data_IF_483231095398
#
_entry.id   IF_483231095398
#
_cell.length_a   1.000
_cell.length_b   1.000
_cell.length_c   1.000
_cell.angle_alpha   90.00
_cell.angle_beta   90.00
_cell.angle_gamma   90.00
#
_symmetry.space_group_name_H-M   'P 1'
#
loop_
_entity.id
_entity.type
_entity.pdbx_description
1 polymer ?
#
# COMPACT_ATOMS: atom_id res chain seq x y z
N UNK A 1 -11.09 -3.13 -43.72
CA UNK A 1 -11.15 -4.09 -43.72
C UNK A 1 -11.17 -3.68 -41.82
N UNK A 2 -12.40 -4.56 -41.42
CA UNK A 2 -13.24 -4.36 -40.04
C UNK A 2 -12.74 -5.31 -39.03
N UNK A 3 -12.04 -4.72 -38.25
CA UNK A 3 -11.27 -5.63 -36.83
C UNK A 3 -12.41 -6.14 -36.10
N UNK A 4 -13.08 -7.00 -35.48
CA UNK A 4 -14.57 -7.29 -35.10
C UNK A 4 -13.59 -7.47 -33.81
N UNK A 5 -14.81 -6.31 -33.25
CA UNK A 5 -15.27 -6.29 -31.63
C UNK A 5 -16.03 -7.07 -31.37
N UNK A 6 -15.34 -8.06 -30.72
CA UNK A 6 -16.51 -9.55 -30.12
C UNK A 6 -15.95 -9.62 -28.38
N UNK A 7 -15.72 -8.31 -27.97
CA UNK A 7 -16.13 -9.25 -26.18
C UNK A 7 -17.14 -9.74 -25.71
N UNK A 8 -16.86 -10.59 -25.26
CA UNK A 8 -18.22 -11.83 -25.18
C UNK A 8 -18.86 -10.79 -23.44
N UNK A 9 -19.93 -10.91 -23.60
CA UNK A 9 -21.06 -10.27 -22.73
C UNK A 9 -21.04 -10.89 -21.31
N UNK A 10 -20.37 -12.49 -21.37
CA UNK A 10 -20.03 -13.34 -20.21
C UNK A 10 -19.04 -13.12 -19.36
N UNK A 11 -17.97 -12.51 -20.12
CA UNK A 11 -16.58 -12.28 -19.20
C UNK A 11 -17.15 -10.74 -18.54
N UNK A 12 -17.43 -9.34 -19.60
CA UNK A 12 -17.74 -8.17 -18.77
C UNK A 12 -18.69 -8.44 -17.14
N UNK A 13 -19.98 -9.24 -17.48
CA UNK A 13 -20.65 -9.71 -16.38
C UNK A 13 -19.83 -10.34 -15.27
N UNK A 14 -18.80 -10.75 -15.56
CA UNK A 14 -18.15 -11.63 -14.55
C UNK A 14 -17.42 -10.78 -13.71
N UNK A 15 -16.82 -9.82 -14.67
CA UNK A 15 -16.05 -8.54 -13.91
C UNK A 15 -16.51 -7.97 -13.29
N UNK A 16 -17.88 -7.52 -13.65
CA UNK A 16 -18.23 -6.69 -12.98
C UNK A 16 -18.61 -7.21 -11.74
N UNK A 17 -19.21 -8.77 -11.46
CA UNK A 17 -19.63 -9.30 -10.02
C UNK A 17 -18.48 -9.61 -9.14
N UNK A 18 -16.90 -9.56 -9.59
CA UNK A 18 -16.01 -9.66 -8.98
C UNK A 18 -15.64 -8.21 -8.47
N UNK A 19 -15.97 -7.11 -9.14
CA UNK A 19 -15.58 -5.73 -9.17
C UNK A 19 -16.45 -5.32 -8.07
N UNK A 20 -17.59 -5.54 -7.59
CA UNK A 20 -19.24 -5.22 -6.96
C UNK A 20 -18.67 -5.89 -5.53
N UNK A 21 -18.06 -7.60 -5.57
CA UNK A 21 -17.79 -8.22 -4.36
C UNK A 21 -16.32 -7.57 -3.69
N UNK A 22 -15.23 -7.36 -4.55
CA UNK A 22 -14.08 -6.97 -4.03
C UNK A 22 -14.34 -5.23 -3.28
N UNK A 23 -15.21 -4.30 -3.84
CA UNK A 23 -15.76 -2.98 -3.72
C UNK A 23 -16.41 -3.23 -2.26
N UNK A 24 -17.28 -3.98 -2.35
CA UNK A 24 -18.38 -4.71 -0.74
C UNK A 24 -17.34 -4.94 0.37
N UNK A 25 -16.26 -5.85 0.13
CA UNK A 25 -15.44 -5.86 1.01
C UNK A 25 -14.75 -5.45 1.47
N UNK A 26 -14.55 -4.24 0.90
CA UNK A 26 -13.05 -2.50 1.50
C UNK A 26 -14.41 -2.01 1.96
N UNK A 27 -15.69 -1.64 1.18
CA UNK A 27 -16.46 -0.93 2.11
C UNK A 27 -16.93 -1.30 3.14
N UNK A 28 -17.19 -2.39 3.90
CA UNK A 28 -17.82 -3.43 4.66
C UNK A 28 -16.67 -2.91 5.80
N UNK A 29 -15.18 -3.05 5.10
CA UNK A 29 -14.19 -2.56 6.29
C UNK A 29 -14.01 -1.19 6.29
N UNK A 30 -14.71 -0.06 5.52
CA UNK A 30 -14.70 0.98 5.93
C UNK A 30 -15.42 1.34 6.95
N UNK A 31 -16.88 0.73 6.43
CA UNK A 31 -17.39 1.29 7.50
C UNK A 31 -18.25 0.68 8.95
N UNK A 32 -17.04 -0.32 9.34
CA UNK A 32 -16.86 -1.12 10.60
C UNK A 32 -16.06 -0.11 11.13
N UNK A 33 -14.89 0.16 10.50
CA UNK A 33 -14.39 1.49 10.64
C UNK A 33 -14.78 3.03 11.37
N UNK A 34 -15.79 3.14 10.48
CA UNK A 34 -16.46 4.35 11.16
C UNK A 34 -17.60 4.11 11.84
N UNK A 35 -18.30 3.56 12.60
CA UNK A 35 -19.04 3.43 13.79
C UNK A 35 -17.97 3.03 14.83
N UNK A 36 -17.26 3.94 15.14
CA UNK A 36 -16.89 3.99 16.67
C UNK A 36 -17.54 5.16 17.60
N UNK A 37 -18.31 3.67 18.22
CA UNK A 37 -18.89 4.56 19.71
C UNK A 37 -17.78 5.23 20.34
N UNK A 38 -17.76 6.52 20.77
CA UNK A 38 -16.94 7.07 22.11
C UNK A 38 -16.61 5.67 23.35
N UNK A 39 -15.73 4.86 23.45
CA UNK A 39 -15.45 4.33 24.40
C UNK A 39 -14.29 5.41 25.20
N UNK A 40 -14.20 5.97 26.15
CA UNK A 40 -12.87 6.57 26.95
C UNK A 40 -12.72 5.40 27.54
N UNK A 41 -11.55 5.11 26.81
CA UNK A 41 -10.57 4.18 27.44
C UNK A 41 -9.58 4.86 28.19
N UNK A 42 -9.96 4.90 29.52
CA UNK A 42 -8.73 5.21 30.16
C UNK A 42 -7.45 5.20 30.26
N UNK A 43 -6.49 5.97 30.08
CA UNK A 43 -4.47 5.95 30.11
C UNK A 43 -4.49 4.64 30.90
N UNK A 44 -3.53 3.85 30.52
CA UNK A 44 -2.93 2.62 31.08
C UNK A 44 -1.78 3.58 31.41
N UNK A 45 -1.68 3.57 33.14
CA UNK A 45 -0.27 4.18 34.13
C UNK A 45 0.67 3.76 32.92
N UNK A 46 1.91 4.58 32.98
CA UNK A 46 3.38 4.38 32.92
C UNK A 46 3.84 3.25 32.37
N UNK A 47 3.89 2.99 30.76
CA UNK A 47 4.73 2.22 29.78
C UNK A 47 5.78 2.75 29.32
N UNK A 48 7.22 2.89 29.80
CA UNK A 48 8.06 3.19 29.05
C UNK A 48 8.06 3.80 27.54
N UNK A 49 8.75 4.97 27.21
CA UNK A 49 8.50 5.87 26.37
C UNK A 49 9.56 4.69 25.24
N UNK A 50 9.09 3.65 24.25
CA UNK A 50 10.03 2.65 23.33
C UNK A 50 10.25 4.10 22.28
N UNK A 51 11.77 4.62 22.58
CA UNK A 51 11.80 5.51 21.05
C UNK A 51 11.65 4.69 20.10
N UNK A 52 11.33 5.69 18.99
CA UNK A 52 11.57 5.24 17.82
C UNK A 52 12.55 4.57 17.12
N UNK A 53 13.73 5.10 18.00
CA UNK A 53 15.45 4.33 17.25
C UNK A 53 15.51 2.79 17.98
N UNK A 54 14.51 2.02 19.01
CA UNK A 54 14.43 1.07 19.47
C UNK A 54 13.46 0.05 18.47
N UNK A 55 12.42 0.61 17.87
CA UNK A 55 11.92 -0.13 16.97
C UNK A 55 12.90 -0.39 15.33
N UNK A 56 13.40 1.22 15.10
CA UNK A 56 14.26 0.79 13.92
C UNK A 56 15.32 -0.24 14.34
N UNK A 57 16.08 -0.37 15.76
CA UNK A 57 16.81 -1.46 15.81
C UNK A 57 16.60 -3.03 15.84
N UNK A 58 14.91 -2.85 16.49
CA UNK A 58 14.55 -4.03 16.11
C UNK A 58 14.19 -4.90 14.51
N UNK A 59 13.54 -3.91 13.66
CA UNK A 59 13.69 -4.01 12.22
C UNK A 59 15.08 -4.12 11.82
N UNK A 60 16.08 -3.53 11.89
CA UNK A 60 17.29 -3.46 11.39
C UNK A 60 18.38 -4.91 11.78
N UNK A 61 17.80 -5.43 12.84
CA UNK A 61 18.88 -6.28 13.43
C UNK A 61 18.66 -8.20 13.11
N UNK A 62 16.92 -8.05 12.62
CA UNK A 62 16.37 -9.43 11.89
C UNK A 62 16.57 -9.59 10.29
N UNK A 63 17.25 -8.50 9.44
CA UNK A 63 17.65 -8.41 8.22
C UNK A 63 19.30 -9.53 8.14
N UNK A 64 19.38 -10.43 8.18
CA UNK A 64 20.87 -11.22 7.91
C UNK A 64 20.93 -11.25 7.10
N UNK A 65 22.81 -11.31 6.44
CA UNK A 65 23.40 -10.85 5.01
C UNK A 65 22.79 -12.21 4.53
N UNK A 66 22.43 -11.60 3.11
CA UNK A 66 22.90 -13.06 1.81
C UNK A 66 23.69 -13.40 1.04
N UNK A 67 23.63 -14.66 1.20
CA UNK A 67 24.95 -15.36 0.81
C UNK A 67 25.01 -14.91 -0.55
N UNK A 68 26.85 -15.04 -1.26
CA UNK A 68 27.53 -15.40 -1.68
C UNK A 68 27.32 -16.27 -3.19
N UNK A 69 26.86 -16.13 -3.89
CA UNK A 69 27.19 -16.75 -5.48
C UNK A 69 27.71 -16.05 -6.86
N UNK A 70 27.93 -16.25 -7.40
CA UNK A 70 29.24 -15.53 -8.39
C UNK A 70 29.27 -14.16 -9.07
N UNK A 71 29.61 -13.30 -9.16
CA UNK A 71 29.63 -11.91 -9.59
C UNK A 71 30.15 -12.14 -11.15
N UNK A 72 28.88 -12.00 -11.78
CA UNK A 72 29.09 -10.95 -13.37
C UNK A 72 29.02 -10.06 -13.13
N UNK A 73 29.43 -9.01 -14.15
CA UNK A 73 29.67 -7.33 -13.52
C UNK A 73 28.78 -7.11 -13.26
N UNK A 74 28.58 -5.89 -12.33
CA UNK A 74 27.55 -5.07 -11.60
C UNK A 74 27.12 -4.35 -12.00
N UNK A 75 27.47 -3.47 -12.85
CA UNK A 75 27.19 -2.17 -13.34
C UNK A 75 26.24 -2.48 -14.44
N UNK A 76 25.95 -3.16 -15.79
CA UNK A 76 25.27 -3.23 -16.33
C UNK A 76 23.86 -4.02 -16.17
N UNK A 77 24.20 -4.83 -15.06
CA UNK A 77 22.93 -5.66 -14.27
C UNK A 77 22.04 -4.74 -13.09
N UNK A 78 22.89 -3.56 -12.37
CA UNK A 78 22.47 -2.68 -11.84
C UNK A 78 21.79 -1.59 -12.79
N UNK A 79 22.13 -1.64 -13.75
CA UNK A 79 21.27 0.23 -14.66
C UNK A 79 20.37 -0.62 -15.41
N UNK A 80 20.56 -1.88 -15.91
CA UNK A 80 18.99 -2.29 -16.37
C UNK A 80 17.65 -2.80 -15.45
N UNK A 81 18.67 -3.32 -14.12
CA UNK A 81 17.41 -3.05 -13.06
C UNK A 81 16.70 -2.08 -12.59
N UNK A 82 17.65 -0.92 -13.05
CA UNK A 82 16.95 0.36 -12.59
C UNK A 82 15.98 1.12 -13.55
N UNK A 83 16.66 0.49 -14.56
CA UNK A 83 15.62 0.66 -15.89
C UNK A 83 14.35 0.54 -16.17
N UNK A 84 14.79 -1.18 -15.93
CA UNK A 84 13.13 -1.78 -15.27
C UNK A 84 12.43 -1.14 -14.65
N UNK A 85 12.84 -0.73 -13.18
CA UNK A 85 12.19 -0.57 -12.06
C UNK A 85 10.72 1.15 -12.53
N UNK A 86 11.77 1.65 -13.62
CA UNK A 86 11.18 3.22 -13.76
C UNK A 86 10.16 2.60 -14.49
N UNK A 87 10.03 1.95 -15.73
CA UNK A 87 9.37 1.69 -16.66
C UNK A 87 8.35 0.94 -16.28
N UNK A 88 8.35 0.13 -14.69
CA UNK A 88 7.14 -0.05 -14.43
C UNK A 88 6.51 0.92 -13.11
N UNK A 89 7.43 1.61 -12.77
CA UNK A 89 6.22 2.54 -11.94
C UNK A 89 6.05 3.94 -12.97
N UNK A 90 6.22 4.11 -13.92
CA UNK A 90 5.75 4.76 -15.24
C UNK A 90 4.63 4.04 -15.68
N UNK A 91 4.23 2.92 -15.65
CA UNK A 91 2.97 1.83 -15.94
C UNK A 91 2.24 1.96 -14.93
N UNK A 92 2.23 1.71 -13.57
CA UNK A 92 1.79 2.14 -11.95
C UNK A 92 1.09 3.46 -12.76
N UNK A 93 1.75 4.40 -13.10
CA UNK A 93 0.98 6.17 -12.90
C UNK A 93 0.20 6.39 -14.02
N UNK A 94 0.60 5.33 -15.16
CA UNK A 94 -0.34 5.07 -16.23
C UNK A 94 -1.58 4.80 -15.72
N UNK A 95 -1.75 4.15 -15.45
CA UNK A 95 -3.00 3.40 -14.27
C UNK A 95 -3.74 4.26 -13.53
N UNK A 96 -2.97 5.23 -13.09
CA UNK A 96 -4.05 5.97 -11.81
C UNK A 96 -5.16 6.97 -12.27
N UNK A 97 -6.37 6.60 -11.91
CA UNK A 97 -7.46 7.65 -12.63
C UNK A 97 -7.74 6.59 -13.71
N UNK A 98 -7.00 5.57 -13.99
CA UNK A 98 -8.04 4.96 -15.29
C UNK A 98 -8.94 3.85 -14.83
N UNK A 99 -9.23 2.93 -15.66
CA UNK A 99 -9.82 1.72 -15.42
C UNK A 99 -9.02 0.61 -16.52
N UNK A 100 -7.82 -0.15 -15.39
CA UNK A 100 -6.87 -1.12 -16.49
C UNK A 100 -7.92 -2.35 -17.16
N UNK A 101 -7.74 -2.77 -18.01
CA UNK A 101 -8.35 -3.62 -18.45
C UNK A 101 -7.39 -5.25 -17.70
N UNK A 102 -8.30 -6.38 -18.10
CA UNK A 102 -7.75 -7.59 -17.06
C UNK A 102 -6.24 -7.75 -17.69
N UNK A 103 -5.35 -7.80 -18.44
CA UNK A 103 -3.84 -7.81 -19.23
C UNK A 103 -3.13 -6.77 -17.96
N UNK A 104 -3.45 -5.54 -18.13
CA UNK A 104 -2.91 -4.57 -17.58
C UNK A 104 -3.15 -4.72 -15.88
N UNK A 105 -3.99 -5.26 -15.51
CA UNK A 105 -4.41 -5.77 -14.27
C UNK A 105 -3.36 -6.81 -13.10
N UNK A 106 -3.28 -7.86 -14.27
CA UNK A 106 -2.15 -9.04 -13.59
C UNK A 106 -1.19 -8.46 -13.55
N UNK A 107 -0.33 -7.30 -14.79
CA UNK A 107 0.73 -6.83 -14.61
C UNK A 107 0.81 -6.13 -13.61
N UNK A 108 -0.01 -5.38 -13.27
CA UNK A 108 0.23 -4.17 -12.06
C UNK A 108 0.23 -4.81 -10.76
N UNK A 109 -0.22 -5.74 -10.69
CA UNK A 109 -0.15 -6.82 -9.41
C UNK A 109 0.61 -7.51 -9.29
N UNK A 110 1.44 -8.05 -10.45
CA UNK A 110 2.89 -8.53 -10.69
C UNK A 110 3.68 -8.04 -9.63
N UNK A 111 3.91 -6.35 -9.95
CA UNK A 111 4.90 -5.13 -9.47
C UNK A 111 4.59 -5.49 -8.07
N UNK A 112 3.39 -5.32 -7.28
CA UNK A 112 3.79 -5.47 -6.26
C UNK A 112 4.24 -6.60 -5.22
N UNK A 113 4.32 -7.98 -6.37
CA UNK A 113 4.88 -8.99 -5.85
C UNK A 113 6.87 -8.53 -5.52
N UNK A 114 7.37 -7.84 -6.23
CA UNK A 114 8.43 -7.64 -6.09
C UNK A 114 8.79 -6.52 -5.07
N UNK A 115 8.94 -6.73 -4.35
CA UNK A 115 9.23 -5.74 -2.69
C UNK A 115 9.95 -4.57 -3.00
N UNK A 116 10.74 -4.64 -3.66
CA UNK A 116 11.45 -3.47 -4.02
C UNK A 116 10.76 -2.11 -4.69
N UNK A 117 10.01 -2.61 -5.88
CA UNK A 117 9.37 -2.18 -6.74
C UNK A 117 7.56 -1.82 -5.75
N UNK A 118 7.33 -2.70 -4.69
CA UNK A 118 6.04 -2.44 -4.46
C UNK A 118 6.53 -1.48 -3.32
N UNK A 119 7.38 -1.10 -2.48
CA UNK A 119 7.52 -0.17 -1.55
C UNK A 119 8.23 0.85 -1.78
N UNK A 120 8.53 0.64 -3.23
CA UNK A 120 9.03 1.89 -4.05
C UNK A 120 7.25 2.67 -4.83
N UNK A 121 6.62 1.55 -5.17
CA UNK A 121 5.04 2.21 -5.47
C UNK A 121 4.56 2.84 -4.43
N UNK A 122 4.58 2.35 -2.85
CA UNK A 122 4.28 2.72 -1.88
C UNK A 122 4.29 4.49 -1.51
N UNK A 123 5.40 4.75 -1.78
CA UNK A 123 6.19 5.61 -1.05
C UNK A 123 5.74 7.25 -2.14
N UNK A 124 5.94 6.56 -3.58
CA UNK A 124 5.50 7.08 -4.93
C UNK A 124 4.00 7.41 -4.76
N UNK A 125 3.17 6.88 -4.18
CA UNK A 125 2.00 7.37 -3.89
C UNK A 125 1.80 8.78 -3.03
N UNK A 126 2.58 8.69 -1.95
CA UNK A 126 3.07 9.84 -1.29
C UNK A 126 4.00 11.47 -1.69
N UNK A 127 5.01 10.85 -2.27
CA UNK A 127 5.95 11.44 -3.54
C UNK A 127 6.93 10.88 -3.77
N UNK A 128 6.87 11.15 -5.43
CA UNK A 128 7.56 10.24 -6.04
C UNK A 128 8.65 10.97 -6.32
N UNK A 129 9.29 11.79 -5.56
CA UNK A 129 10.98 12.06 -4.95
C UNK A 129 11.90 10.86 -5.48
N UNK A 130 12.84 10.78 -5.96
CA UNK A 130 14.13 9.80 -6.46
C UNK A 130 14.96 9.50 -4.98
N UNK A 131 15.22 10.41 -4.58
CA UNK A 131 16.25 10.25 -2.83
C UNK A 131 15.72 9.44 -2.38
N UNK A 132 16.22 9.01 -1.79
CA UNK A 132 16.71 7.64 -0.45
C UNK A 132 16.19 8.35 0.70
N UNK A 133 16.24 9.78 1.01
CA UNK A 133 15.89 10.12 2.18
C UNK A 133 14.63 10.26 2.19
N UNK A 134 14.27 10.89 1.16
CA UNK A 134 12.59 11.16 1.07
C UNK A 134 11.22 9.61 0.92
N UNK A 135 12.46 8.83 0.20
CA UNK A 135 11.74 7.75 0.44
C UNK A 135 11.75 7.26 1.58
N UNK A 136 12.68 6.82 2.44
CA UNK A 136 12.87 6.54 3.87
C UNK A 136 11.63 6.85 5.13
N UNK A 137 11.72 8.44 4.86
CA UNK A 137 10.83 9.42 5.34
C UNK A 137 9.48 9.15 5.44
N UNK A 138 9.19 9.00 3.92
CA UNK A 138 7.83 8.51 3.42
C UNK A 138 7.52 6.85 4.39
N UNK A 139 8.02 5.99 3.94
CA UNK A 139 7.70 4.84 4.54
C UNK A 139 7.36 4.73 5.67
N UNK A 140 8.23 5.80 6.59
CA UNK A 140 8.09 5.88 7.92
C UNK A 140 7.33 6.78 8.50
N UNK A 141 6.42 7.74 7.61
CA UNK A 141 5.82 8.63 7.51
C UNK A 141 6.13 9.74 8.52
N UNK A 142 7.87 9.88 8.39
CA UNK A 142 8.18 11.05 9.16
C UNK A 142 8.55 11.91 7.76
N UNK A 143 7.71 11.94 6.77
CA UNK A 143 7.66 13.35 5.62
C UNK A 143 6.78 14.46 6.42
N UNK A 144 7.25 15.59 6.71
CA UNK A 144 6.30 16.34 7.27
C UNK A 144 5.22 17.34 6.07
N UNK A 145 5.86 17.28 4.77
CA UNK A 145 4.97 17.64 3.83
C UNK A 145 3.33 17.21 3.27
N UNK A 146 2.40 17.99 2.72
CA UNK A 146 1.19 17.98 2.53
C UNK A 146 1.01 16.92 1.40
N UNK A 147 0.45 16.03 1.90
CA UNK A 147 0.36 14.56 -0.34
C UNK A 147 -0.17 15.46 -0.64
N UNK A 148 -0.12 15.20 -2.09
CA UNK A 148 -0.78 15.24 -3.05
C UNK A 148 -2.63 14.17 -2.77
N UNK A 149 -3.66 14.60 -1.81
CA UNK A 149 -4.15 13.57 -1.33
C UNK A 149 -5.12 13.06 -2.87
N UNK A 150 -5.31 13.86 -3.68
CA UNK A 150 -5.78 13.33 -4.78
C UNK A 150 -5.52 12.42 -5.66
N UNK A 151 -3.72 12.35 -5.60
CA UNK A 151 -3.49 11.15 -6.44
C UNK A 151 -3.35 9.96 -5.37
N UNK A 152 -3.47 10.18 -3.95
CA UNK A 152 -3.16 8.92 -2.97
C UNK A 152 -5.07 8.17 -2.86
N UNK A 153 -5.45 9.47 -3.26
CA UNK A 153 -7.37 8.53 -3.36
C UNK A 153 -7.12 7.79 -4.34
N UNK A 154 -6.55 8.40 -5.50
CA UNK A 154 -6.84 7.62 -7.18
C UNK A 154 -5.98 6.62 -6.83
N UNK A 155 -4.68 6.49 -6.16
CA UNK A 155 -4.19 5.19 -6.44
C UNK A 155 -4.46 4.08 -5.22
N UNK A 156 -5.64 4.54 -4.15
CA UNK A 156 -6.38 3.81 -3.43
C UNK A 156 -7.58 2.95 -3.90
N UNK A 157 -8.08 4.01 -5.15
CA UNK A 157 -9.10 3.77 -6.02
C UNK A 157 -8.52 2.39 -6.62
N UNK A 158 -7.34 2.42 -7.75
CA UNK A 158 -6.82 1.46 -7.96
C UNK A 158 -6.24 0.76 -7.60
N UNK A 159 -5.58 0.28 -5.92
CA UNK A 159 -5.42 -0.66 -5.49
C UNK A 159 -6.69 -1.48 -5.16
N UNK A 160 -7.85 -0.84 -4.48
CA UNK A 160 -9.13 -1.40 -4.48
C UNK A 160 -9.63 -2.24 -5.61
N UNK A 161 -9.41 -2.07 -7.54
CA UNK A 161 -9.71 -2.09 -8.18
C UNK A 161 -8.82 -3.60 -8.60
N UNK A 162 -7.58 -3.57 -8.43
CA UNK A 162 -6.77 -4.39 -8.69
C UNK A 162 -7.24 -5.69 -7.75
N UNK A 163 -7.38 -5.58 -6.50
CA UNK A 163 -8.14 -6.18 -5.35
C UNK A 163 -9.03 -7.49 -6.04
N UNK A 164 -9.78 -7.41 -7.07
CA UNK A 164 -11.37 -7.97 -7.94
C UNK A 164 -10.59 -8.69 -8.64
N UNK A 165 -9.52 -8.42 -9.21
CA UNK A 165 -8.64 -9.17 -10.01
C UNK A 165 -7.76 -10.61 -9.64
N UNK A 166 -7.56 -9.74 -8.45
CA UNK A 166 -6.03 -10.47 -8.00
C UNK A 166 -6.39 -11.98 -7.07
N UNK A 167 -6.13 -13.09 -7.37
CA UNK A 167 -6.43 -14.68 -6.39
C UNK A 167 -6.22 -14.62 -4.53
N UNK A 168 -6.94 -14.62 -4.11
CA UNK A 168 -6.98 -14.60 -2.40
C UNK A 168 -5.51 -14.70 -1.82
N UNK A 169 -4.45 -16.07 -2.96
CA UNK A 169 -3.46 -16.16 -2.09
C UNK A 169 -2.60 -14.75 -2.31
N UNK A 170 -2.89 -14.15 -3.57
CA UNK A 170 -1.84 -13.08 -3.65
C UNK A 170 -1.88 -11.70 -3.28
N UNK A 171 -3.22 -11.80 -2.31
CA UNK A 171 -3.29 -10.28 -2.25
C UNK A 171 -2.85 -9.52 -1.12
N UNK A 172 -1.97 -10.13 -0.11
CA UNK A 172 -1.44 -9.96 0.70
C UNK A 172 -0.76 -8.30 0.64
N UNK A 173 0.27 -8.09 -0.42
CA UNK A 173 1.30 -7.21 -0.96
C UNK A 173 -0.69 -5.98 -0.78
N UNK A 174 -1.89 -6.41 -1.86
CA UNK A 174 -2.77 -4.95 -2.10
C UNK A 174 -3.04 -4.67 -0.90
N UNK A 175 -3.28 -5.43 0.00
CA UNK A 175 -4.11 -5.49 1.79
C UNK A 175 -2.95 -4.67 2.47
N UNK A 176 -1.39 -4.84 2.45
CA UNK A 176 -0.22 -3.90 3.25
C UNK A 176 -0.51 -2.85 2.67
N UNK A 177 -0.56 -2.18 1.57
CA UNK A 177 -0.78 -1.55 0.59
C UNK A 177 -2.22 -0.53 1.05
N UNK A 178 -2.50 -0.93 1.34
CA UNK A 178 -4.18 0.02 1.80
C UNK A 178 -4.09 0.09 3.12
N UNK A 179 -3.53 -0.83 4.25
CA UNK A 179 -3.27 -0.44 5.25
C UNK A 179 -2.60 0.36 5.69
N UNK A 180 -1.14 0.42 4.95
CA UNK A 180 -0.21 1.31 5.24
C UNK A 180 -0.71 3.25 4.04
N UNK A 181 -1.48 3.16 3.63
CA UNK A 181 -2.10 4.10 3.19
C UNK A 181 -3.30 4.72 4.17
N UNK A 182 -3.90 3.79 4.73
CA UNK A 182 -5.24 4.06 5.56
C UNK A 182 -4.53 4.89 6.71
N UNK A 183 -3.04 4.42 7.33
CA UNK A 183 -2.23 4.38 8.41
C UNK A 183 -1.77 6.27 8.05
N UNK A 184 -1.27 6.45 6.99
CA UNK A 184 -0.54 7.57 6.26
C UNK A 184 -2.41 9.01 6.33
N UNK A 185 -3.43 8.05 6.02
CA UNK A 185 -4.55 9.24 6.22
C UNK A 185 -4.63 9.43 7.54
N UNK A 186 -4.65 8.75 9.19
CA UNK A 186 -4.95 8.46 9.87
C UNK A 186 -5.88 7.61 10.43
N UNK A 187 -6.07 6.87 9.49
CA UNK A 187 -7.13 6.01 9.83
C UNK A 187 -6.75 4.67 10.31
N UNK A 188 -6.44 4.52 11.44
CA UNK A 188 -5.85 3.69 12.42
C UNK A 188 -6.02 2.29 12.38
N UNK A 189 -7.72 2.16 12.93
CA UNK A 189 -8.61 1.34 12.70
C UNK A 189 -8.96 0.56 11.56
N UNK A 190 -9.16 1.40 10.20
CA UNK A 190 -8.73 0.82 9.07
C UNK A 190 -7.67 0.37 8.52
N UNK A 191 -6.71 0.48 8.90
CA UNK A 191 -5.23 0.14 8.57
C UNK A 191 -4.83 -1.13 9.21
N UNK A 192 -5.31 -1.59 10.57
CA UNK A 192 -5.29 -2.66 10.77
C UNK A 192 -5.92 -3.44 10.34
N UNK A 193 -7.33 -3.52 10.03
CA UNK A 193 -8.46 -4.07 9.34
C UNK A 193 -8.02 -4.80 8.19
N UNK A 194 -7.32 -3.80 7.59
CA UNK A 194 -6.61 -4.13 5.95
C UNK A 194 -5.62 -5.18 6.85
N UNK A 195 -4.72 -4.48 7.43
CA UNK A 195 -3.48 -5.51 7.63
C UNK A 195 -3.93 -6.56 7.89
N UNK A 196 -4.96 -7.14 8.99
CA UNK A 196 -5.82 -8.72 9.49
C UNK A 196 -6.03 -9.47 7.93
N UNK A 197 -6.53 -8.46 7.20
CA UNK A 197 -6.59 -9.21 5.51
C UNK A 197 -5.35 -9.97 5.12
N UNK A 198 -4.30 -8.70 5.08
CA UNK A 198 -3.23 -9.57 4.77
C UNK A 198 -3.07 -10.66 5.10
N UNK A 199 -2.60 -10.53 6.55
CA UNK A 199 -1.91 -11.88 7.26
C UNK A 199 -3.37 -13.14 7.15
N UNK A 200 -4.35 -13.09 6.81
CA UNK A 200 -5.57 -14.26 6.00
C UNK A 200 -5.06 -14.46 5.25
N UNK A 201 -4.75 -13.26 4.10
CA UNK A 201 -4.37 -14.32 3.04
C UNK A 201 -3.20 -15.15 2.64
N UNK A 202 -2.10 -14.62 3.10
CA UNK A 202 -0.94 -14.86 3.42
C UNK A 202 -0.63 -15.23 4.75
N UNK A 203 -0.74 -16.33 6.01
CA UNK A 203 0.01 -16.05 7.20
C UNK A 203 1.22 -15.80 7.15
N UNK A 204 2.01 -14.68 8.08
CA UNK A 204 3.22 -14.69 8.10
C UNK A 204 3.68 -13.56 6.92
N UNK A 205 3.06 -12.86 6.28
CA UNK A 205 3.31 -12.54 5.12
C UNK A 205 4.73 -10.59 6.00
N UNK A 206 5.55 -10.93 5.53
CA UNK A 206 6.57 -9.94 6.73
C UNK A 206 5.96 -8.32 6.67
N UNK A 207 5.49 -7.99 5.33
CA UNK A 207 5.23 -6.62 5.52
C UNK A 207 3.90 -6.40 6.18
N UNK A 208 3.23 -7.01 6.14
CA UNK A 208 1.93 -6.60 7.36
C UNK A 208 2.21 -6.80 8.47
N UNK A 209 3.18 -7.69 9.44
CA UNK A 209 3.33 -8.11 10.44
C UNK A 209 4.22 -6.90 11.14
N UNK A 210 4.99 -5.89 9.92
CA UNK A 210 5.69 -4.84 10.49
C UNK A 210 4.81 -4.34 10.58
N UNK A 211 4.16 -3.93 9.46
CA UNK A 211 3.00 -2.54 9.43
C UNK A 211 2.16 -2.61 10.85
N UNK A 212 2.03 -3.94 10.83
CA UNK A 212 0.97 -3.96 12.34
C UNK A 212 1.47 -3.80 13.60
N UNK A 213 2.73 -4.18 13.78
CA UNK A 213 3.31 -4.04 15.08
C UNK A 213 3.97 -2.43 15.14
N UNK A 214 4.02 -1.91 14.09
CA UNK A 214 3.90 -0.37 13.78
C UNK A 214 3.00 0.71 14.25
N UNK A 215 1.83 -0.11 14.26
CA UNK A 215 0.52 0.39 14.63
C UNK A 215 0.49 0.19 15.63
N UNK A 216 0.76 -1.02 16.28
CA UNK A 216 0.59 -1.79 18.02
C UNK A 216 1.41 -0.39 19.05
N UNK A 217 2.41 -0.30 18.09
CA UNK A 217 3.37 1.16 19.22
C UNK A 217 2.20 2.68 18.80
N UNK A 218 1.30 2.52 18.41
CA UNK A 218 0.69 4.00 18.53
C UNK A 218 1.81 5.37 17.64
N UNK A 219 2.71 4.88 16.72
CA UNK A 219 3.07 5.89 15.88
C UNK A 219 2.16 6.51 14.70
N UNK A 220 1.96 7.55 14.99
CA UNK A 220 1.39 8.41 13.87
C UNK A 220 2.37 8.94 12.62
N UNK A 221 1.80 9.03 11.26
CA UNK A 221 2.43 9.47 10.35
C UNK A 221 2.22 11.84 10.69
N UNK A 222 3.50 12.02 10.37
CA UNK A 222 4.03 12.84 10.75
C UNK A 222 2.59 14.06 10.08
N UNK A 223 2.12 13.53 8.64
CA UNK A 223 0.58 14.20 8.01
C UNK A 223 -0.26 13.70 9.04
N UNK A 224 -0.86 12.78 9.59
CA UNK A 224 -1.81 13.19 10.10
C UNK A 224 -1.99 13.70 11.40
N UNK A 225 -0.56 14.09 12.03
CA UNK A 225 -0.67 14.67 13.29
C UNK A 225 -0.80 16.18 13.31
N UNK A 226 -0.61 17.08 12.25
CA UNK A 226 -0.96 18.15 11.40
C UNK A 226 -2.00 18.54 11.03
N UNK A 227 -3.03 19.61 11.22
CA UNK A 227 -4.29 20.05 10.61
C UNK A 227 -4.03 20.14 9.22
N UNK A 228 -2.80 21.00 9.37
CA UNK A 228 -2.51 21.48 7.82
C UNK A 228 -2.12 20.40 6.64
N UNK A 229 -1.71 19.42 7.19
CA UNK A 229 -1.63 18.88 6.29
C UNK A 229 -2.28 17.60 5.91
N UNK A 230 -2.81 17.07 7.30
CA UNK A 230 -3.92 15.65 7.46
C UNK A 230 -4.56 16.12 6.18
N UNK A 231 -5.26 14.61 5.84
CA UNK A 231 -5.96 13.77 5.13
C UNK A 231 -7.48 14.63 5.68
N UNK A 232 -7.83 14.84 4.93
CA UNK A 232 -9.29 15.49 4.51
C UNK A 232 -10.11 15.10 3.84
N UNK A 233 -11.27 14.28 4.47
CA UNK A 233 -12.30 13.47 3.15
C UNK A 233 -13.03 14.79 2.85
N UNK A 234 -12.54 15.25 1.68
CA UNK A 234 -13.21 16.30 0.91
C UNK A 234 -15.03 16.16 1.39
N UNK A 235 -15.74 16.71 1.66
CA UNK A 235 -17.05 17.12 1.47
C UNK A 235 -17.15 17.31 -0.35
N UNK A 236 -17.56 16.20 -0.49
CA UNK A 236 -18.13 16.50 -2.22
C UNK A 236 -19.47 16.98 -1.99
N UNK A 237 -19.24 18.38 -1.86
CA UNK A 237 -21.06 18.78 -2.27
C UNK A 237 -21.49 18.71 -3.30
#
# INVERSE_FOLDING_TARGET
>A
MAVKAGYRLGETFRLHQKRRFAQSECSALRCASGCGQGSSVAPPADRSTTSFAAVLRIIRARSGPSSTAPQASPAGKKQRGRGQLLDHRAAWYEAVGTQPDEAATIQLVSYLQVKALRDRIMADMINPAEDEGTYRAVFMGQHPERPDWSRVDACEVLLVQLLAYTPAADRAPLFSALGWLAWYKGKGSLAAAYLAKALESEPGYRLAELLDEMLRTGLLAKTATNASTAYKRGNHS
#
